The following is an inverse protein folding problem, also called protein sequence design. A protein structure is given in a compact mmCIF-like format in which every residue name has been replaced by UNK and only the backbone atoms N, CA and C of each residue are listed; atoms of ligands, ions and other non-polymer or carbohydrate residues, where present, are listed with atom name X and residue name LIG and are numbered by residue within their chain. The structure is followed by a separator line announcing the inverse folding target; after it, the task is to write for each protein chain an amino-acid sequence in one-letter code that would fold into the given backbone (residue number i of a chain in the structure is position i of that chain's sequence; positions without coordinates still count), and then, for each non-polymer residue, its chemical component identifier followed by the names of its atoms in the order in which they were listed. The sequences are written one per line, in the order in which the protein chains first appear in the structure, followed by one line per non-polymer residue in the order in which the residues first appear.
data_IF_765236754061
#
_entry.id   IF_765236754061
#
_cell.length_a   1.000
_cell.length_b   1.000
_cell.length_c   1.000
_cell.angle_alpha   90.00
_cell.angle_beta   90.00
_cell.angle_gamma   90.00
#
_symmetry.space_group_name_H-M   'P 1'
#
loop_
_entity.id
_entity.type
_entity.pdbx_description
1 polymer ?
#
# COMPACT_ATOMS: atom_id res chain seq x y z
N UNK A 1 9.73 -4.46 5.16
CA UNK A 1 9.53 -5.83 4.37
C UNK A 1 10.95 -6.53 4.49
N UNK A 2 11.00 -7.76 5.13
CA UNK A 2 11.82 -8.75 5.87
C UNK A 2 11.26 -10.42 6.01
N UNK A 3 10.09 -10.39 4.75
CA UNK A 3 9.76 -11.82 4.83
C UNK A 3 10.13 -12.42 3.80
N UNK A 4 10.86 -13.59 3.35
CA UNK A 4 11.58 -14.63 2.52
C UNK A 4 10.66 -15.67 2.00
N UNK A 5 9.36 -15.25 2.69
CA UNK A 5 8.36 -16.38 1.94
C UNK A 5 7.12 -15.71 1.41
N UNK A 6 6.53 -16.12 0.02
CA UNK A 6 5.17 -15.81 0.02
C UNK A 6 4.18 -15.28 0.81
N UNK A 7 3.46 -13.81 1.46
CA UNK A 7 2.48 -14.03 2.28
C UNK A 7 1.42 -13.42 1.50
N UNK A 8 0.09 -14.30 1.56
CA UNK A 8 -1.24 -13.78 1.35
C UNK A 8 -1.71 -13.14 2.58
N UNK A 9 -2.75 -12.40 2.37
CA UNK A 9 -3.13 -11.51 3.98
C UNK A 9 -4.68 -11.08 2.72
N UNK A 10 -5.42 -11.22 4.03
CA UNK A 10 -6.71 -10.37 4.02
C UNK A 10 -6.35 -8.73 4.19
N UNK A 11 -7.34 -8.21 3.38
CA UNK A 11 -7.63 -6.41 3.47
C UNK A 11 -7.53 -6.23 5.37
N UNK A 12 -8.75 -6.91 6.25
CA UNK A 12 -8.81 -6.49 7.43
C UNK A 12 -7.48 -6.85 8.35
N UNK A 13 -6.70 -8.22 8.37
CA UNK A 13 -5.55 -8.57 8.52
C UNK A 13 -4.59 -7.85 8.52
N UNK A 14 -3.80 -6.79 7.54
CA UNK A 14 -3.57 -5.72 7.05
C UNK A 14 -3.63 -5.10 8.02
N UNK A 15 -4.58 -4.51 7.37
CA UNK A 15 -4.97 -3.22 8.10
C UNK A 15 -5.17 -3.15 10.12
N UNK A 16 -5.14 -4.32 10.30
CA UNK A 16 -5.10 -4.57 11.88
C UNK A 16 -3.65 -4.67 12.30
N UNK A 17 -2.46 -5.16 11.50
CA UNK A 17 -1.30 -5.08 11.79
C UNK A 17 -0.59 -3.61 11.33
N UNK A 18 -1.43 -2.63 10.50
CA UNK A 18 -0.80 -1.71 10.74
C UNK A 18 -1.25 -0.59 11.71
N UNK A 19 -2.46 -1.13 11.89
CA UNK A 19 -2.42 -0.62 13.50
C UNK A 19 -1.75 -0.52 14.43
N UNK A 20 -1.23 -1.97 14.48
CA UNK A 20 -0.83 -2.21 15.67
C UNK A 20 0.76 -2.17 16.28
N UNK A 21 1.43 -1.33 14.51
CA UNK A 21 2.81 -0.90 14.51
C UNK A 21 2.88 0.30 14.19
N UNK A 22 1.67 1.20 13.76
CA UNK A 22 1.92 2.28 13.11
C UNK A 22 0.71 3.58 14.19
N UNK A 23 0.18 2.64 14.66
CA UNK A 23 -1.54 3.43 15.43
C UNK A 23 -2.03 4.41 14.40
N UNK A 24 -2.06 3.87 13.10
CA UNK A 24 -3.26 4.40 12.00
C UNK A 24 -4.31 3.56 12.26
N UNK A 25 -5.55 4.27 12.61
CA UNK A 25 -7.30 3.71 11.88
C UNK A 25 -6.77 3.54 11.04
N UNK A 26 -8.49 2.66 10.53
CA UNK A 26 -8.41 2.28 8.58
C UNK A 26 -9.41 3.44 8.66
N UNK A 27 -9.98 4.59 9.44
CA UNK A 27 -10.71 5.69 9.15
C UNK A 27 -10.20 6.02 7.99
N UNK A 28 -9.20 7.45 8.54
CA UNK A 28 -8.11 7.71 7.33
C UNK A 28 -7.73 7.70 6.36
N UNK A 29 -7.32 5.85 6.14
CA UNK A 29 -6.96 5.72 5.50
C UNK A 29 -7.83 5.48 3.77
N UNK A 30 -8.89 5.64 3.96
CA UNK A 30 -10.32 5.74 3.54
C UNK A 30 -9.78 7.10 1.96
N UNK A 31 -9.60 7.86 2.73
CA UNK A 31 -9.17 9.12 2.36
C UNK A 31 -8.00 9.50 1.66
N UNK A 32 -6.99 8.77 2.11
CA UNK A 32 -5.61 9.10 1.91
C UNK A 32 -5.36 10.08 0.23
N UNK A 33 -5.58 9.24 -0.78
CA UNK A 33 -5.83 9.39 -1.99
C UNK A 33 -6.39 10.79 -2.44
N UNK A 34 -7.38 11.23 -2.10
CA UNK A 34 -8.31 12.77 -2.19
C UNK A 34 -7.35 13.41 -1.13
N UNK A 35 -7.11 13.20 0.27
CA UNK A 35 -6.16 13.79 0.69
C UNK A 35 -4.92 14.63 0.36
N UNK A 36 -4.17 13.34 -0.05
CA UNK A 36 -2.77 13.99 -1.35
C UNK A 36 -3.03 14.96 -2.23
N UNK A 37 -4.20 14.59 -2.78
CA UNK A 37 -4.40 14.93 -4.38
C UNK A 37 -5.02 16.61 -4.12
N UNK A 38 -5.75 16.93 -2.71
CA UNK A 38 -5.65 18.02 -2.02
C UNK A 38 -4.55 18.92 -1.85
N UNK A 39 -3.37 18.11 -0.94
CA UNK A 39 -2.20 18.78 -0.76
C UNK A 39 -1.53 19.28 -2.18
N UNK A 40 -1.62 18.28 -3.28
CA UNK A 40 -0.79 18.50 -4.39
C UNK A 40 -0.91 19.70 -4.60
N UNK A 41 -2.29 20.34 -4.79
CA UNK A 41 -2.91 21.16 -5.12
C UNK A 41 -2.77 22.68 -4.30
N UNK A 42 -2.85 22.33 -3.19
CA UNK A 42 -2.17 23.62 -2.31
C UNK A 42 -1.16 23.83 -2.17
N UNK A 43 -0.15 22.83 -2.32
CA UNK A 43 0.89 23.58 -2.85
C UNK A 43 1.33 23.99 -4.44
N UNK A 44 0.68 23.90 -4.83
CA UNK A 44 0.85 24.48 -6.35
C UNK A 44 1.92 23.34 -7.28
N UNK A 45 1.83 22.27 -6.41
CA UNK A 45 3.23 21.63 -7.56
C UNK A 45 3.10 21.17 -8.97
N UNK A 46 3.98 21.45 -9.28
CA UNK A 46 3.91 21.59 -11.17
C UNK A 46 4.57 20.20 -11.39
N UNK A 47 5.51 19.73 -11.13
CA UNK A 47 6.23 18.44 -11.69
C UNK A 47 5.11 16.83 -11.04
N UNK A 48 4.12 16.57 -11.42
CA UNK A 48 3.25 15.63 -10.59
C UNK A 48 3.96 14.06 -10.80
N UNK A 49 4.78 13.65 -11.87
CA UNK A 49 5.75 12.69 -11.93
C UNK A 49 6.79 12.42 -11.08
N UNK A 50 7.04 13.09 -10.30
CA UNK A 50 8.16 12.95 -8.79
C UNK A 50 7.05 12.56 -7.76
N UNK A 51 5.43 12.91 -8.04
CA UNK A 51 4.59 11.81 -6.98
C UNK A 51 4.00 10.94 -6.88
N UNK A 52 4.14 10.25 -8.45
CA UNK A 52 3.81 9.19 -8.46
C UNK A 52 4.23 7.74 -7.95
N UNK A 53 5.00 7.40 -7.30
CA UNK A 53 5.33 6.95 -6.60
C UNK A 53 4.33 6.99 -5.12
N UNK A 54 4.49 8.09 -3.95
CA UNK A 54 3.45 8.31 -3.80
C UNK A 54 2.29 8.04 -3.73
N UNK A 55 1.58 8.59 -4.95
CA UNK A 55 0.27 8.30 -5.37
C UNK A 55 -0.28 6.59 -5.32
N UNK A 56 0.76 6.25 -5.76
CA UNK A 56 0.45 4.71 -5.83
C UNK A 56 0.08 4.16 -4.20
N UNK A 57 1.28 4.55 -3.50
CA UNK A 57 0.95 4.03 -2.03
C UNK A 57 -0.38 4.78 -1.48
N UNK A 58 -0.44 5.56 -2.01
CA UNK A 58 -1.99 6.35 -1.47
C UNK A 58 -3.29 5.70 -1.32
N UNK A 59 -3.28 5.62 -3.07
CA UNK A 59 -4.13 5.07 -3.90
C UNK A 59 -4.46 3.45 -3.09
N UNK A 60 -3.38 2.71 -2.71
CA UNK A 60 -2.79 1.75 -2.27
C UNK A 60 -3.68 1.47 -0.81
N UNK A 61 -3.48 2.54 -0.21
CA UNK A 61 -4.21 2.77 1.43
C UNK A 61 -5.63 2.74 1.33
N UNK A 62 -6.28 3.85 0.39
CA UNK A 62 -7.26 4.24 -0.21
C UNK A 62 -8.22 2.83 -0.51
N UNK A 63 -7.55 1.93 -1.22
CA UNK A 63 -8.29 0.59 -2.31
C UNK A 63 -8.21 -0.01 -1.01
N UNK A 64 -7.06 -0.44 0.20
CA UNK A 64 -7.09 -1.86 0.94
C UNK A 64 -7.76 -1.05 2.56
N UNK A 65 -8.57 0.22 2.25
CA UNK A 65 -9.24 0.87 3.71
C UNK A 65 -10.49 0.54 3.49
N UNK A 66 -10.60 0.82 1.68
CA UNK A 66 -12.25 0.33 1.26
C UNK A 66 -13.23 -0.66 1.41
N UNK A 67 -12.07 -1.46 0.57
CA UNK A 67 -12.64 -2.86 0.30
C UNK A 67 -12.27 -3.91 1.23
N UNK A 68 -13.18 -4.46 2.08
CA UNK A 68 -12.53 -5.60 3.07
C UNK A 68 -12.53 -7.12 2.61
N UNK A 69 -13.49 -6.80 1.30
CA UNK A 69 -14.11 -8.36 0.65
C UNK A 69 -13.56 -8.25 -1.16
N UNK A 70 -13.64 -9.26 -1.33
CA UNK A 70 -13.31 -9.71 -2.43
C UNK A 70 -11.40 -9.43 -3.28
N UNK A 71 -10.86 -9.02 -2.68
CA UNK A 71 -9.18 -9.51 -3.09
C UNK A 71 -8.66 -9.67 -1.68
N UNK A 72 -6.81 -9.81 -1.82
CA UNK A 72 -5.79 -10.61 -1.40
C UNK A 72 -5.05 -9.98 -1.79
N UNK A 73 -4.24 -9.71 -0.56
CA UNK A 73 -2.92 -9.23 -0.78
C UNK A 73 -1.57 -9.97 -0.98
N UNK A 74 -0.90 -9.87 -1.74
CA UNK A 74 0.00 -10.97 -1.86
C UNK A 74 1.28 -10.59 -2.02
N UNK A 75 2.35 -10.49 -1.45
CA UNK A 75 3.65 -10.32 -1.04
C UNK A 75 4.66 -11.67 -1.23
N UNK A 76 5.29 -10.96 -2.86
CA UNK A 76 6.24 -11.91 -3.20
C UNK A 76 7.80 -11.49 -2.93
N UNK A 77 8.16 -12.43 -2.37
CA UNK A 77 10.21 -12.15 -2.32
C UNK A 77 10.57 -12.12 -3.21
N UNK A 78 10.39 -12.94 -4.39
CA UNK A 78 11.54 -12.74 -5.38
C UNK A 78 10.38 -12.98 -6.18
N UNK A 79 11.26 -12.24 -7.67
CA UNK A 79 10.21 -11.92 -8.78
C UNK A 79 10.21 -13.98 -9.66
N UNK A 80 10.73 -14.62 -9.60
CA UNK A 80 10.65 -16.09 -10.08
C UNK A 80 11.46 -17.04 -8.92
N UNK A 81 10.46 -18.25 -9.01
CA UNK A 81 11.07 -19.29 -8.05
C UNK A 81 12.65 -19.78 -7.61
N UNK A 82 13.24 -19.12 -9.17
CA UNK A 82 15.02 -19.67 -8.59
C UNK A 82 16.03 -18.41 -8.24
N UNK A 83 15.12 -17.08 -7.87
CA UNK A 83 15.73 -15.74 -7.60
C UNK A 83 16.13 -16.36 -6.36
N UNK A 84 17.72 -15.93 -6.22
CA UNK A 84 18.63 -16.01 -5.17
C UNK A 84 18.42 -14.60 -4.63
N UNK A 85 18.07 -13.08 -5.26
CA UNK A 85 18.36 -11.90 -5.02
C UNK A 85 17.23 -11.58 -4.54
N UNK A 86 16.73 -11.29 -3.46
CA UNK A 86 15.44 -10.31 -2.64
C UNK A 86 14.60 -9.23 -3.75
N UNK A 87 13.84 -9.65 -4.47
CA UNK A 87 13.09 -8.33 -5.26
C UNK A 87 11.92 -8.13 -4.76
N UNK A 88 11.07 -8.15 -3.40
CA UNK A 88 9.82 -8.21 -3.29
C UNK A 88 8.93 -7.14 -3.97
N UNK A 89 7.95 -7.99 -4.09
CA UNK A 89 7.07 -7.36 -5.21
C UNK A 89 5.62 -7.52 -4.50
N UNK A 90 4.64 -6.28 -4.07
CA UNK A 90 3.19 -6.29 -3.42
C UNK A 90 2.04 -6.05 -4.44
N UNK A 91 1.25 -7.44 -4.60
CA UNK A 91 0.48 -7.72 -5.31
C UNK A 91 -1.19 -6.78 -4.93
N UNK A 92 -1.57 -6.37 -5.42
CA UNK A 92 -3.37 -5.72 -4.92
C UNK A 92 -4.57 -6.50 -6.11
#
# INVERSE_FOLDING_TARGET
MRVLHVVAETPPSFLQHVKDLTYIDRKPLRFCAERLTSLIRTLELTDLDQYNALQKVASFATLVATYEKGFLLILEPFETENATVPNPVFHL
#
